data_IF_269952577773
#
_entry.id   IF_269952577773
#
_cell.length_a   1.000
_cell.length_b   1.000
_cell.length_c   1.000
_cell.angle_alpha   90.00
_cell.angle_beta   90.00
_cell.angle_gamma   90.00
#
_symmetry.space_group_name_H-M   'P 1'
#
loop_
_entity.id
_entity.type
_entity.pdbx_description
1 polymer ?
#
# COMPACT_ATOMS: atom_id res chain seq x y z
N UNK A 1 0.32 -9.67 18.52
CA UNK A 1 -0.20 -10.07 17.58
C UNK A 1 0.11 -9.12 15.93
N UNK A 2 0.91 -9.91 14.90
CA UNK A 2 1.72 -9.15 14.28
C UNK A 2 0.30 -9.10 12.77
N UNK A 3 -0.23 -8.05 12.46
CA UNK A 3 -1.18 -8.08 10.69
C UNK A 3 -0.38 -7.21 9.86
N UNK A 4 -0.12 -7.81 8.98
CA UNK A 4 0.24 -7.08 7.96
C UNK A 4 -0.91 -6.08 6.41
N UNK A 5 -0.57 -5.22 6.57
CA UNK A 5 -1.52 -4.54 5.56
C UNK A 5 -0.89 -4.42 4.13
N UNK A 6 -1.83 -5.24 2.77
CA UNK A 6 -1.32 -4.72 1.70
C UNK A 6 -2.11 -3.69 0.76
N UNK A 7 -1.08 -3.10 0.43
CA UNK A 7 -2.30 -2.06 -0.55
C UNK A 7 -1.31 -2.41 -2.00
N UNK A 8 -1.86 -2.14 -3.13
CA UNK A 8 -1.43 -2.65 -4.80
C UNK A 8 -2.61 -1.68 -5.47
N UNK A 9 -1.79 -0.67 -6.21
CA UNK A 9 -2.29 -0.06 -7.16
C UNK A 9 -1.46 -0.38 -8.93
N UNK A 10 -1.77 -0.26 -9.75
CA UNK A 10 -1.58 -0.29 -11.21
C UNK A 10 -1.75 1.23 -11.64
N UNK A 11 -0.34 2.01 -11.85
CA UNK A 11 -0.77 3.24 -12.61
C UNK A 11 -1.71 3.02 -14.45
N UNK A 12 -1.62 4.14 -14.60
CA UNK A 12 -1.73 4.31 -16.01
C UNK A 12 -0.80 4.37 -16.66
N UNK A 13 -0.62 3.48 -17.68
CA UNK A 13 0.99 2.90 -18.67
C UNK A 13 1.69 3.65 -18.56
N UNK A 14 2.72 3.59 -18.46
CA UNK A 14 4.08 4.86 -18.31
C UNK A 14 4.05 5.41 -17.20
N UNK A 15 2.77 5.82 -16.30
CA UNK A 15 2.91 6.40 -15.00
C UNK A 15 3.51 5.64 -13.56
N UNK A 16 4.40 4.78 -14.01
CA UNK A 16 5.22 4.01 -13.09
C UNK A 16 5.43 4.66 -12.02
N UNK A 17 6.26 5.63 -12.28
CA UNK A 17 7.29 6.02 -11.63
C UNK A 17 6.67 7.11 -10.83
N UNK A 18 5.71 8.02 -11.36
CA UNK A 18 5.01 9.14 -10.67
C UNK A 18 3.67 8.19 -9.78
N UNK A 19 3.38 7.03 -10.36
CA UNK A 19 2.37 6.43 -9.03
C UNK A 19 3.54 6.20 -7.54
N UNK A 20 4.81 5.82 -8.01
CA UNK A 20 5.96 5.52 -6.55
C UNK A 20 5.79 6.69 -6.23
N UNK A 21 6.49 7.86 -6.69
CA UNK A 21 6.42 9.16 -6.01
C UNK A 21 5.41 9.83 -5.36
N UNK A 22 4.09 9.48 -5.84
CA UNK A 22 2.70 9.69 -4.85
C UNK A 22 2.99 9.00 -3.69
N UNK A 23 3.23 7.42 -4.29
CA UNK A 23 3.33 6.36 -2.41
C UNK A 23 4.26 6.79 -1.53
N UNK A 24 5.46 7.84 -2.04
CA UNK A 24 6.24 7.86 -1.11
C UNK A 24 6.09 9.19 -0.39
N UNK A 25 4.88 10.17 -0.80
CA UNK A 25 4.78 11.43 -0.24
C UNK A 25 3.47 10.76 0.99
N UNK A 26 3.14 9.45 0.47
CA UNK A 26 1.94 9.30 1.75
C UNK A 26 2.47 9.38 2.88
N UNK A 27 1.97 10.04 4.09
CA UNK A 27 2.15 9.75 5.38
C UNK A 27 0.43 8.82 6.38
N UNK A 28 0.99 8.23 6.85
CA UNK A 28 0.31 7.24 7.57
C UNK A 28 -0.13 8.08 9.02
N UNK A 29 -1.48 8.19 9.56
CA UNK A 29 -1.61 8.50 10.63
C UNK A 29 -1.08 8.42 12.00
N UNK A 30 -0.22 6.99 11.55
CA UNK A 30 0.62 6.65 13.00
C UNK A 30 1.50 5.52 11.89
N UNK A 31 2.73 5.22 12.76
CA UNK A 31 4.33 4.74 12.16
C UNK A 31 3.64 3.31 12.19
N UNK A 32 3.67 2.73 11.11
CA UNK A 32 3.91 1.36 11.34
C UNK A 32 4.93 0.50 11.90
N UNK A 33 5.23 -0.83 12.22
CA UNK A 33 6.28 -1.42 12.82
C UNK A 33 7.66 -1.55 11.76
N UNK A 34 6.99 -1.84 10.40
CA UNK A 34 7.74 -1.92 8.89
C UNK A 34 6.89 -1.21 8.04
N UNK A 35 7.51 -0.64 6.87
CA UNK A 35 6.78 -0.50 5.93
C UNK A 35 7.74 -0.40 4.88
N UNK A 36 7.26 -1.62 3.58
CA UNK A 36 8.47 -2.09 2.88
C UNK A 36 6.95 -0.80 1.11
N UNK A 37 8.51 -0.56 -0.01
CA UNK A 37 7.20 0.01 -0.98
C UNK A 37 8.05 -0.69 -1.66
N UNK A 38 7.47 -1.57 -3.42
CA UNK A 38 7.59 -2.42 -3.66
C UNK A 38 7.31 -1.85 -5.25
N UNK A 39 7.78 -2.63 -6.18
CA UNK A 39 7.54 -2.37 -7.55
C UNK A 39 7.74 -3.97 -8.40
N UNK A 40 6.55 -3.77 -9.43
CA UNK A 40 5.77 -5.06 -9.60
C UNK A 40 5.97 -4.43 -11.57
N UNK A 41 6.32 -5.27 -12.30
CA UNK A 41 6.02 -5.23 -14.40
C UNK A 41 4.46 -4.51 -14.10
N UNK A 42 4.00 -3.57 -15.36
CA UNK A 42 2.97 -3.35 -15.56
C UNK A 42 2.39 -1.76 -14.66
N UNK A 43 3.86 -1.48 -14.48
CA UNK A 43 3.45 -0.16 -13.65
C UNK A 43 2.93 -0.05 -12.36
N UNK A 44 3.23 -1.40 -11.71
CA UNK A 44 2.54 -1.45 -10.57
C UNK A 44 3.67 -1.39 -9.01
N UNK A 45 2.72 -0.64 -8.49
CA UNK A 45 3.64 -0.29 -6.81
C UNK A 45 2.49 -0.87 -5.71
N UNK A 46 3.29 -1.71 -4.92
CA UNK A 46 2.96 -2.44 -3.39
C UNK A 46 3.81 -1.16 -2.21
N UNK A 47 2.36 -1.33 -1.72
CA UNK A 47 2.84 -1.18 -0.46
C UNK A 47 2.71 -2.07 1.12
N UNK A 48 3.55 -2.67 1.71
CA UNK A 48 3.04 -3.56 2.43
C UNK A 48 3.60 -2.82 4.07
N UNK A 49 2.31 -2.96 5.25
CA UNK A 49 2.97 -2.68 6.50
C UNK A 49 2.13 -3.49 7.40
N UNK A 50 3.63 -3.40 8.48
CA UNK A 50 3.13 -4.24 9.99
C UNK A 50 2.65 -3.66 10.70
N UNK A 51 1.81 -3.80 11.90
CA UNK A 51 1.59 -3.55 13.04
C UNK A 51 1.47 -4.44 13.99
N UNK A 52 1.73 -4.03 15.21
CA UNK A 52 1.02 -4.70 16.15
C UNK A 52 0.40 -4.49 16.85
N UNK A 53 -0.69 -5.39 16.01
CA UNK A 53 -2.34 -5.24 16.62
C UNK A 53 -3.33 -6.14 16.46
N UNK A 54 -4.08 -6.67 16.96
CA UNK A 54 -4.97 -7.46 16.64
C UNK A 54 -5.64 -7.68 15.00
N UNK A 55 -5.80 -8.32 14.18
CA UNK A 55 -6.48 -8.67 12.96
C UNK A 55 -7.36 -7.43 12.44
N UNK A 56 -8.63 -7.87 13.40
CA UNK A 56 -9.74 -6.66 13.23
C UNK A 56 -9.30 -5.60 13.42
N UNK A 57 -8.11 -4.71 14.05
CA UNK A 57 -7.89 -3.72 14.54
C UNK A 57 -8.11 -2.59 13.08
N UNK A 58 -8.83 -1.38 13.53
CA UNK A 58 -8.49 -0.21 12.11
C UNK A 58 -7.44 0.13 12.47
N UNK A 59 -7.11 0.23 11.47
CA UNK A 59 -5.21 0.45 11.01
C UNK A 59 -5.27 1.46 10.05
N UNK A 60 -4.49 2.49 9.98
CA UNK A 60 -4.50 3.64 8.84
C UNK A 60 -4.13 2.91 7.36
N UNK A 61 -4.44 2.82 6.38
CA UNK A 61 -3.91 2.71 4.89
C UNK A 61 -3.78 4.15 3.96
N UNK A 62 -3.30 3.12 3.04
CA UNK A 62 -3.18 4.45 2.01
C UNK A 62 -4.26 4.89 1.20
N UNK A 63 -4.82 5.90 1.26
CA UNK A 63 -5.48 6.51 0.09
C UNK A 63 -5.98 5.93 -0.93
N UNK A 64 -6.95 6.29 -2.02
CA UNK A 64 -7.01 5.73 -3.38
C UNK A 64 -6.48 6.89 -4.65
N UNK A 65 -5.56 6.79 -5.10
CA UNK A 65 -4.81 7.75 -5.95
C UNK A 65 -5.62 7.85 -6.66
N UNK A 66 -5.80 9.62 -7.74
CA UNK A 66 -6.33 10.24 -8.02
C UNK A 66 -7.24 9.37 -9.48
N UNK A 67 -8.02 8.81 -10.02
CA UNK A 67 -8.30 8.60 -11.22
C UNK A 67 -7.68 8.73 -12.75
N UNK A 68 -6.88 9.87 -12.33
CA UNK A 68 -5.99 9.70 -13.58
C UNK A 68 -4.68 9.17 -13.41
N UNK A 69 -4.14 8.79 -12.09
CA UNK A 69 -2.98 8.40 -11.97
C UNK A 69 -2.94 6.82 -12.21
N UNK A 70 -4.18 5.88 -11.81
CA UNK A 70 -4.35 4.17 -11.84
C UNK A 70 -5.20 4.10 -12.59
N UNK A 71 -5.41 2.87 -12.98
CA UNK A 71 -6.44 2.41 -14.15
C UNK A 71 -7.12 1.56 -13.24
N UNK A 72 -7.44 1.31 -12.65
CA UNK A 72 -8.61 0.86 -11.33
C UNK A 72 -8.30 0.90 -9.81
N UNK A 73 -9.59 0.75 -9.08
CA UNK A 73 -9.37 0.57 -8.00
C UNK A 73 -8.08 0.29 -6.90
N UNK A 74 -7.95 0.26 -6.16
CA UNK A 74 -6.62 -0.43 -5.41
C UNK A 74 -7.31 -1.69 -4.80
N UNK A 75 -6.47 -2.46 -4.91
CA UNK A 75 -6.16 -3.75 -3.89
C UNK A 75 -5.75 -3.60 -2.68
N UNK A 76 -6.49 -4.11 -1.93
CA UNK A 76 -5.92 -4.07 0.17
C UNK A 76 -5.97 -5.35 0.52
N UNK A 77 -5.45 -6.37 0.99
CA UNK A 77 -5.62 -7.17 1.78
C UNK A 77 -4.70 -7.45 3.05
N UNK A 78 -4.92 -8.00 4.30
CA UNK A 78 -4.82 -8.66 5.49
C UNK A 78 -4.16 -9.62 5.24
N UNK A 79 -3.05 -9.71 6.47
CA UNK A 79 -2.40 -10.92 6.53
C UNK A 79 -1.72 -10.79 7.98
N UNK A 80 -1.86 -12.28 8.67
CA UNK A 80 -1.55 -12.70 9.60
C UNK A 80 0.06 -13.25 9.76
N UNK A 81 0.91 -12.67 10.42
CA UNK A 81 2.32 -13.20 10.12
C UNK A 81 2.64 -14.05 11.33
N UNK A 82 2.90 -14.96 10.66
CA UNK A 82 2.96 -16.21 11.48
C UNK A 82 4.67 -16.96 11.69
N UNK A 83 5.46 -15.77 12.32
CA UNK A 83 6.95 -16.33 11.73
C UNK A 83 7.11 -15.71 13.07
#
# INVERSE_FOLDING_TARGET
>A
MSVALMWEARAVPGRGEELLAWVRGQELASEPLRREVLRAPQDRVLVITWWDAPYDAELPELPEPGGELVTRAVHRWRFESVS
#
